data_IF_701880205682
#
_entry.id   IF_701880205682
#
_cell.length_a   1.000
_cell.length_b   1.000
_cell.length_c   1.000
_cell.angle_alpha   90.00
_cell.angle_beta   90.00
_cell.angle_gamma   90.00
#
_symmetry.space_group_name_H-M   'P 1'
#
loop_
_entity.id
_entity.type
_entity.pdbx_description
1 polymer ?
#
# COMPACT_ATOMS: atom_id res chain seq x y z
N UNK A 1 -5.32 22.32 -71.66
CA UNK A 1 -6.34 23.55 -72.36
C UNK A 1 -5.57 24.35 -73.19
N UNK A 2 -5.72 24.90 -74.17
CA UNK A 2 -4.88 24.84 -75.47
C UNK A 2 -4.17 26.19 -75.29
N UNK A 3 -3.28 26.30 -75.95
CA UNK A 3 -1.76 27.52 -76.02
C UNK A 3 -2.71 28.86 -76.22
N UNK A 4 -3.83 28.37 -77.57
CA UNK A 4 -4.70 30.00 -77.88
C UNK A 4 -5.23 30.25 -77.22
N UNK A 5 -5.96 29.67 -76.20
CA UNK A 5 -7.13 30.19 -75.67
C UNK A 5 -6.74 30.50 -74.13
N UNK A 6 -5.12 30.78 -73.71
CA UNK A 6 -4.68 31.50 -72.89
C UNK A 6 -4.34 33.02 -73.59
N UNK A 7 -3.96 32.97 -75.03
CA UNK A 7 -3.04 34.08 -75.56
C UNK A 7 -4.64 34.74 -75.63
N UNK A 8 -5.75 34.65 -76.52
CA UNK A 8 -6.87 35.21 -76.31
C UNK A 8 -7.17 35.70 -75.05
N UNK A 9 -7.33 35.66 -74.29
CA UNK A 9 -7.72 35.57 -72.57
C UNK A 9 -6.86 37.18 -72.44
N UNK A 10 -5.05 36.97 -72.44
CA UNK A 10 -4.57 38.31 -72.01
C UNK A 10 -4.87 39.36 -72.72
N UNK A 11 -5.26 39.31 -73.96
CA UNK A 11 -5.53 40.11 -74.60
C UNK A 11 -6.78 40.63 -74.76
N UNK A 12 -8.02 40.09 -74.27
CA UNK A 12 -9.03 41.19 -73.74
C UNK A 12 -9.08 41.72 -72.29
N UNK A 13 -7.86 41.25 -71.64
CA UNK A 13 -7.27 42.28 -70.38
C UNK A 13 -6.53 43.57 -71.27
N UNK A 14 -5.45 43.18 -71.80
CA UNK A 14 -4.95 44.16 -72.70
C UNK A 14 -6.04 45.65 -73.28
N UNK A 15 -6.72 45.04 -74.18
CA UNK A 15 -7.63 45.87 -74.49
C UNK A 15 -8.98 46.54 -73.68
N UNK A 16 -8.99 46.14 -72.59
CA UNK A 16 -9.78 46.60 -71.79
C UNK A 16 -9.20 47.83 -70.63
N UNK A 17 -7.61 47.75 -70.88
CA UNK A 17 -7.22 48.83 -70.36
C UNK A 17 -6.58 49.97 -71.45
N UNK A 18 -6.39 49.62 -72.64
CA UNK A 18 -6.29 50.24 -73.62
C UNK A 18 -7.67 51.05 -73.62
N UNK A 19 -8.62 50.54 -73.65
CA UNK A 19 -10.09 51.39 -73.65
C UNK A 19 -10.33 52.68 -72.45
N UNK A 20 -9.38 52.47 -71.62
CA UNK A 20 -9.59 53.80 -70.76
C UNK A 20 -8.53 54.80 -70.91
N UNK A 21 -7.89 55.10 -71.60
CA UNK A 21 -6.18 55.73 -72.26
C UNK A 21 -7.05 56.32 -73.61
N UNK A 22 -7.78 56.43 -73.37
CA UNK A 22 -8.23 56.75 -75.51
C UNK A 22 -8.61 58.51 -75.33
N UNK A 23 -8.09 59.39 -74.57
CA UNK A 23 -8.64 60.66 -75.38
C UNK A 23 -7.51 61.75 -74.81
N UNK A 24 -7.19 62.58 -75.64
CA UNK A 24 -5.80 63.47 -75.73
C UNK A 24 -5.08 62.95 -76.04
N UNK A 25 -3.89 62.96 -76.64
CA UNK A 25 -3.21 64.30 -77.35
C UNK A 25 -2.72 65.63 -76.84
N UNK A 26 -1.75 66.14 -77.54
CA UNK A 26 -0.92 66.98 -76.66
C UNK A 26 -0.82 68.09 -75.64
N UNK A 27 -0.28 68.87 -74.70
CA UNK A 27 0.03 69.53 -73.98
C UNK A 27 0.27 69.83 -72.80
N UNK A 28 1.28 70.79 -72.25
CA UNK A 28 0.89 71.03 -71.04
C UNK A 28 1.85 69.78 -69.87
N UNK A 29 2.44 71.16 -68.62
CA UNK A 29 3.19 70.23 -67.46
C UNK A 29 2.25 70.62 -66.41
N UNK A 30 2.81 69.86 -64.91
CA UNK A 30 2.05 69.26 -64.60
C UNK A 30 1.20 70.05 -63.19
N UNK A 31 0.10 69.05 -62.55
CA UNK A 31 -0.84 70.00 -61.17
C UNK A 31 -0.57 68.61 -60.45
N UNK A 32 -0.81 68.65 -59.16
CA UNK A 32 -1.23 67.53 -58.33
C UNK A 32 -2.18 67.95 -58.10
N UNK A 33 -3.52 66.89 -57.95
CA UNK A 33 -4.27 66.68 -56.76
C UNK A 33 -4.81 64.83 -56.75
N UNK A 34 -5.44 64.48 -55.42
CA UNK A 34 -5.59 63.30 -55.17
C UNK A 34 -6.75 62.63 -55.41
N UNK A 35 -7.28 61.15 -55.38
CA UNK A 35 -9.04 60.93 -55.19
C UNK A 35 -9.37 60.78 -56.41
N UNK A 36 -10.00 59.86 -57.61
CA UNK A 36 -10.21 58.47 -56.35
C UNK A 36 -10.07 57.09 -57.16
N UNK A 37 -10.14 56.23 -56.55
CA UNK A 37 -9.91 54.88 -56.94
C UNK A 37 -11.15 54.23 -57.61
N UNK A 38 -11.37 54.12 -58.30
CA UNK A 38 -12.05 53.50 -59.50
C UNK A 38 -11.55 51.93 -60.03
N UNK A 39 -11.97 50.91 -59.21
CA UNK A 39 -11.41 49.26 -59.44
C UNK A 39 -12.11 48.71 -60.89
N UNK A 40 -10.94 48.01 -61.80
CA UNK A 40 -12.16 47.75 -62.36
C UNK A 40 -12.28 46.25 -62.89
N UNK A 41 -13.38 46.03 -62.87
CA UNK A 41 -14.20 44.45 -61.81
C UNK A 41 -13.75 43.27 -63.13
N UNK A 42 -12.68 42.70 -62.80
CA UNK A 42 -12.32 41.82 -63.38
C UNK A 42 -13.18 40.59 -64.06
N UNK A 43 -13.64 40.93 -65.74
CA UNK A 43 -14.54 40.36 -66.58
C UNK A 43 -14.52 38.53 -66.61
N UNK A 44 -13.57 38.58 -66.10
CA UNK A 44 -13.83 36.66 -66.56
C UNK A 44 -13.08 36.07 -65.01
N UNK A 45 -13.56 36.02 -63.78
CA UNK A 45 -13.01 35.37 -62.52
C UNK A 45 -13.21 33.91 -62.84
N UNK A 46 -14.12 33.51 -63.31
CA UNK A 46 -14.82 31.89 -63.59
C UNK A 46 -13.66 31.21 -64.67
N UNK A 47 -13.14 31.73 -65.37
CA UNK A 47 -11.71 31.23 -65.79
C UNK A 47 -10.77 30.87 -65.04
N UNK A 48 -10.15 31.30 -64.14
CA UNK A 48 -9.44 31.66 -63.61
C UNK A 48 -9.13 30.41 -62.23
N UNK A 49 -10.35 30.20 -62.04
CA UNK A 49 -10.98 29.49 -60.90
C UNK A 49 -10.78 28.09 -61.77
N UNK A 50 -10.88 27.83 -62.55
CA UNK A 50 -10.27 26.10 -63.20
C UNK A 50 -8.91 26.06 -63.46
N UNK A 51 -8.06 27.35 -63.05
CA UNK A 51 -6.65 26.84 -63.01
C UNK A 51 -6.05 27.02 -61.70
N UNK A 52 -6.32 27.96 -61.13
CA UNK A 52 -5.65 28.60 -59.89
C UNK A 52 -6.83 27.72 -58.63
N UNK A 53 -6.10 27.94 -57.55
CA UNK A 53 -6.83 27.59 -56.33
C UNK A 53 -7.14 29.22 -55.70
N UNK A 54 -8.20 29.12 -54.72
CA UNK A 54 -8.89 30.27 -53.86
C UNK A 54 -7.89 31.02 -53.12
N UNK A 55 -7.22 30.82 -53.16
CA UNK A 55 -5.92 31.46 -52.33
C UNK A 55 -4.64 31.88 -53.26
N UNK A 56 -4.50 31.94 -54.40
CA UNK A 56 -3.76 32.07 -55.51
C UNK A 56 -3.38 33.19 -55.38
N UNK A 57 -2.48 34.30 -55.73
CA UNK A 57 -2.57 35.62 -56.05
C UNK A 57 -2.80 35.89 -57.03
N UNK A 58 -3.50 35.57 -57.91
CA UNK A 58 -3.97 36.06 -59.31
C UNK A 58 -5.63 35.93 -59.26
N UNK A 59 -6.21 35.17 -58.17
CA UNK A 59 -7.66 34.98 -58.14
C UNK A 59 -7.92 36.20 -56.73
N UNK A 60 -6.61 37.05 -55.87
CA UNK A 60 -6.79 37.52 -54.72
C UNK A 60 -6.46 39.06 -55.04
N UNK A 61 -6.59 40.01 -54.25
CA UNK A 61 -6.80 41.43 -54.56
C UNK A 61 -5.34 41.75 -54.66
N UNK A 62 -4.29 40.89 -53.88
CA UNK A 62 -2.84 41.54 -54.64
C UNK A 62 -2.13 41.29 -55.94
N UNK A 63 -3.29 40.46 -56.55
CA UNK A 63 -2.89 39.73 -58.09
C UNK A 63 -3.38 41.16 -58.72
N UNK A 64 -4.36 42.22 -58.70
CA UNK A 64 -4.74 43.20 -58.54
C UNK A 64 -3.67 44.53 -58.45
N UNK A 65 -3.22 44.16 -57.34
CA UNK A 65 -1.79 45.17 -56.95
C UNK A 65 -0.47 44.78 -57.97
N UNK A 66 -0.43 43.56 -58.29
CA UNK A 66 1.02 43.09 -59.01
C UNK A 66 0.71 43.52 -60.79
N UNK A 67 -0.49 43.33 -61.19
CA UNK A 67 -1.14 44.21 -62.71
C UNK A 67 -0.77 45.71 -62.41
N UNK A 68 -1.02 46.67 -61.46
CA UNK A 68 -1.01 48.06 -61.06
C UNK A 68 0.40 48.59 -61.31
N UNK A 69 1.27 47.52 -60.58
CA UNK A 69 2.96 47.57 -60.40
C UNK A 69 3.37 47.34 -62.01
N UNK A 70 3.00 46.60 -62.91
CA UNK A 70 2.87 45.87 -64.13
C UNK A 70 2.73 47.12 -64.95
N UNK A 71 1.68 48.07 -65.01
CA UNK A 71 1.73 49.13 -65.68
C UNK A 71 2.97 49.76 -65.97
N UNK A 72 3.51 49.94 -64.61
CA UNK A 72 4.64 50.83 -64.75
C UNK A 72 6.06 50.57 -65.70
N UNK A 73 5.89 49.44 -66.18
CA UNK A 73 6.66 48.71 -67.08
C UNK A 73 6.56 48.94 -68.37
N UNK A 74 5.43 49.98 -68.69
CA UNK A 74 5.07 50.69 -70.15
C UNK A 74 5.77 51.99 -70.21
N UNK A 75 6.63 52.38 -69.22
CA UNK A 75 7.26 53.54 -69.24
C UNK A 75 9.35 52.86 -69.55
N UNK A 76 9.46 51.45 -70.02
CA UNK A 76 10.60 51.36 -70.07
C UNK A 76 10.62 50.63 -71.44
N UNK A 77 11.60 51.04 -72.06
CA UNK A 77 11.76 50.16 -73.10
C UNK A 77 12.82 49.07 -73.59
N UNK A 78 11.74 47.57 -73.23
CA UNK A 78 12.71 47.01 -73.44
C UNK A 78 12.92 46.30 -74.58
N UNK A 79 14.61 46.92 -75.19
CA UNK A 79 14.73 45.83 -75.98
C UNK A 79 15.49 44.48 -75.74
N UNK A 80 15.25 43.49 -75.98
CA UNK A 80 15.49 41.96 -75.83
C UNK A 80 16.46 41.81 -76.57
N UNK A 81 17.45 42.02 -75.77
CA UNK A 81 19.10 41.91 -76.41
C UNK A 81 19.43 40.52 -76.39
N UNK A 82 19.00 39.80 -77.68
CA UNK A 82 19.07 37.93 -77.63
C UNK A 82 20.69 37.65 -77.87
N UNK A 83 21.86 38.21 -76.97
CA UNK A 83 23.31 38.25 -77.07
C UNK A 83 23.64 37.27 -75.85
N UNK A 84 23.04 37.61 -74.96
CA UNK A 84 23.54 36.52 -73.19
C UNK A 84 23.21 35.53 -73.26
N UNK A 85 22.75 34.58 -74.05
CA UNK A 85 22.48 33.08 -74.10
C UNK A 85 22.85 32.92 -75.30
N UNK A 86 23.66 33.35 -76.18
CA UNK A 86 24.50 32.90 -77.73
C UNK A 86 25.03 31.34 -77.72
N UNK A 87 25.34 30.94 -76.67
CA UNK A 87 25.76 29.52 -76.32
C UNK A 87 24.53 28.23 -76.56
N UNK A 88 23.69 28.44 -76.46
CA UNK A 88 22.47 27.21 -76.27
C UNK A 88 21.64 27.26 -77.49
N UNK A 89 21.80 27.71 -78.04
CA UNK A 89 20.75 28.27 -79.54
C UNK A 89 21.57 27.56 -81.04
N UNK A 90 21.56 26.30 -80.98
CA UNK A 90 22.05 26.01 -82.97
C UNK A 90 20.90 25.89 -83.32
N UNK A 91 20.22 26.81 -83.85
CA UNK A 91 19.31 26.83 -84.52
C UNK A 91 19.26 28.46 -85.36
N UNK A 92 18.97 28.72 -86.40
CA UNK A 92 18.88 30.24 -87.02
C UNK A 92 17.67 30.94 -86.47
N UNK A 93 17.81 32.16 -86.32
CA UNK A 93 17.06 33.19 -85.80
C UNK A 93 15.58 33.16 -86.64
N UNK A 94 14.11 33.62 -86.58
CA UNK A 94 13.13 33.85 -87.70
C UNK A 94 13.34 35.38 -88.24
N UNK A 95 13.42 35.02 -89.25
CA UNK A 95 13.46 36.61 -90.72
C UNK A 95 12.64 37.36 -90.04
N UNK A 96 13.36 38.48 -89.26
CA UNK A 96 11.88 39.64 -88.81
C UNK A 96 12.07 40.80 -90.45
N UNK A 97 10.97 41.13 -90.77
CA UNK A 97 10.47 41.77 -92.19
C UNK A 97 10.43 43.40 -91.41
N UNK A 98 12.26 43.98 -91.56
CA UNK A 98 12.09 45.21 -91.35
C UNK A 98 11.28 46.25 -92.51
N UNK A 99 10.25 47.02 -92.07
CA UNK A 99 9.91 48.35 -93.60
C UNK A 99 10.53 49.04 -93.72
N UNK A 100 11.68 49.19 -94.74
CA UNK A 100 12.41 50.53 -95.02
C UNK A 100 11.83 51.56 -95.63
N UNK A 101 12.04 52.90 -94.91
CA UNK A 101 11.96 53.68 -95.10
C UNK A 101 12.88 54.55 -95.95
N UNK A 102 13.35 55.51 -96.79
CA UNK A 102 13.94 56.25 -97.57
C UNK A 102 13.93 57.48 -98.06
N UNK A 103 14.49 58.91 -97.58
CA UNK A 103 14.08 59.98 -97.91
C UNK A 103 15.53 60.81 -98.13
N UNK A 104 15.75 61.15 -99.87
CA UNK A 104 16.38 61.80 -100.52
C UNK A 104 16.56 62.94 -100.56
N UNK A 105 17.97 63.63 -100.55
CA UNK A 105 18.02 64.99 -100.03
C UNK A 105 19.17 66.17 -101.34
N UNK A 106 18.84 66.17 -102.89
CA UNK A 106 19.27 67.09 -103.56
C UNK A 106 20.28 67.96 -103.72
N UNK A 107 20.12 69.09 -102.85
CA UNK A 107 20.07 70.20 -103.02
C UNK A 107 21.96 70.49 -103.10
N UNK A 108 22.85 69.81 -103.19
CA UNK A 108 24.42 70.31 -102.57
C UNK A 108 25.64 69.83 -103.16
N UNK A 109 25.28 69.94 -105.04
CA UNK A 109 26.69 69.85 -105.97
C UNK A 109 26.68 70.93 -106.83
N UNK A 110 27.46 72.16 -107.00
CA UNK A 110 28.25 72.97 -107.78
C UNK A 110 29.37 73.89 -107.48
N UNK A 111 30.55 74.15 -108.58
CA UNK A 111 31.25 75.53 -108.45
C UNK A 111 32.80 75.29 -107.72
N UNK A 112 33.85 75.95 -107.98
CA UNK A 112 34.29 76.09 -109.11
C UNK A 112 36.06 76.61 -109.30
N UNK A 113 37.07 76.53 -110.43
CA UNK A 113 38.43 76.56 -110.60
C UNK A 113 38.98 77.70 -111.16
N UNK A 114 40.01 78.38 -110.72
CA UNK A 114 41.34 78.86 -112.22
C UNK A 114 41.58 80.63 -112.19
N UNK A 115 42.74 80.84 -112.66
CA UNK A 115 44.35 81.13 -113.04
C UNK A 115 45.05 82.15 -113.54
N UNK A 116 46.36 82.52 -113.78
CA UNK A 116 46.95 84.11 -113.54
C UNK A 116 47.91 83.98 -114.71
N UNK A 117 48.37 85.27 -115.15
CA UNK A 117 50.13 85.59 -116.15
C UNK A 117 51.04 86.84 -115.93
N UNK A 118 51.40 87.20 -117.01
CA UNK A 118 53.27 88.20 -117.04
C UNK A 118 53.81 88.74 -118.30
N UNK A 119 54.43 89.99 -118.08
CA UNK A 119 55.62 90.52 -118.43
C UNK A 119 56.35 91.95 -119.65
N UNK A 120 57.63 91.74 -119.36
CA UNK A 120 59.11 92.42 -120.65
C UNK A 120 59.09 93.93 -121.29
N UNK A 121 60.22 94.29 -122.09
CA UNK A 121 60.96 95.57 -121.86
C UNK A 121 61.67 95.71 -123.41
N UNK A 122 62.67 96.86 -123.42
CA UNK A 122 63.69 96.71 -124.54
C UNK A 122 64.77 98.32 -124.69
N UNK A 123 66.14 98.15 -125.21
CA UNK A 123 66.93 98.49 -126.65
C UNK A 123 67.80 99.89 -126.10
N UNK A 124 68.90 100.56 -127.32
CA UNK A 124 70.14 100.75 -126.84
C UNK A 124 70.79 101.99 -127.97
N UNK A 125 71.04 102.86 -127.64
CA UNK A 125 72.03 103.34 -128.62
C UNK A 125 72.75 104.94 -127.95
N UNK A 126 74.33 104.45 -127.29
CA UNK A 126 75.01 105.60 -126.75
C UNK A 126 76.95 105.45 -126.51
N UNK A 127 77.35 104.72 -127.55
CA UNK A 127 78.57 103.84 -127.53
C UNK A 127 79.79 104.78 -127.71
N UNK A 128 79.59 105.80 -127.12
CA UNK A 128 80.56 106.83 -126.79
C UNK A 128 80.29 107.70 -125.38
N UNK A 129 79.42 108.11 -124.97
CA UNK A 129 79.27 107.60 -123.64
C UNK A 129 79.37 106.42 -123.28
N UNK A 130 79.35 105.16 -123.36
CA UNK A 130 79.95 103.91 -122.80
C UNK A 130 81.65 104.00 -122.62
N UNK A 131 82.55 104.88 -122.68
CA UNK A 131 83.53 104.47 -122.12
C UNK A 131 83.55 105.39 -120.63
N UNK A 132 83.13 106.67 -120.73
CA UNK A 132 82.68 107.00 -119.22
C UNK A 132 81.57 106.50 -118.22
N UNK A 133 80.63 105.93 -119.22
CA UNK A 133 79.25 105.34 -119.04
C UNK A 133 80.03 103.54 -118.60
N UNK A 134 81.06 103.26 -119.18
CA UNK A 134 81.82 102.09 -118.51
C UNK A 134 82.60 101.95 -117.51
N UNK A 135 83.98 103.63 -117.15
CA UNK A 135 84.06 103.79 -115.76
C UNK A 135 82.75 104.14 -114.66
N UNK A 136 82.30 104.69 -115.04
CA UNK A 136 80.73 104.64 -114.05
C UNK A 136 80.00 103.93 -113.72
N UNK A 137 79.70 102.64 -114.90
CA UNK A 137 79.39 101.43 -115.00
C UNK A 137 80.06 100.72 -114.34
N UNK A 138 81.59 100.54 -113.91
CA UNK A 138 82.86 99.89 -113.42
C UNK A 138 82.44 100.46 -111.91
N UNK A 139 82.37 101.98 -111.25
CA UNK A 139 81.86 102.32 -110.15
C UNK A 139 81.06 101.99 -109.83
N UNK A 140 79.90 101.99 -110.52
CA UNK A 140 78.65 101.22 -109.94
C UNK A 140 78.68 99.88 -109.95
N UNK A 141 79.09 98.97 -110.85
CA UNK A 141 79.29 97.86 -110.67
C UNK A 141 79.85 97.35 -109.41
N UNK A 142 81.26 97.88 -108.71
CA UNK A 142 81.72 97.79 -107.89
C UNK A 142 81.02 98.04 -106.69
N UNK A 143 80.14 99.62 -106.68
CA UNK A 143 79.06 99.85 -105.62
C UNK A 143 78.07 98.51 -105.97
N UNK A 144 77.69 97.76 -106.87
CA UNK A 144 76.44 96.38 -107.14
C UNK A 144 77.25 95.56 -106.07
N UNK A 145 78.79 95.13 -106.69
CA UNK A 145 79.26 93.93 -106.15
C UNK A 145 79.63 94.06 -104.56
N UNK A 146 79.84 95.58 -104.22
CA UNK A 146 79.94 95.56 -102.32
C UNK A 146 78.72 95.39 -101.70
N UNK A 147 77.55 95.90 -102.26
CA UNK A 147 76.23 95.77 -101.95
C UNK A 147 75.84 94.24 -101.98
N UNK A 148 76.34 93.74 -103.14
CA UNK A 148 76.14 92.15 -103.14
C UNK A 148 76.64 90.97 -102.12
N UNK A 149 78.11 92.03 -101.63
CA UNK A 149 78.76 90.85 -100.66
C UNK A 149 78.47 91.59 -99.48
N UNK A 150 78.04 92.60 -99.47
CA UNK A 150 77.21 93.11 -97.70
C UNK A 150 75.54 92.04 -97.87
N UNK A 151 74.82 91.93 -98.91
CA UNK A 151 73.75 90.89 -99.03
C UNK A 151 74.27 89.81 -98.46
N UNK A 152 75.16 88.82 -99.21
CA UNK A 152 75.65 87.27 -99.12
C UNK A 152 76.13 87.76 -97.98
N UNK A 153 77.11 88.78 -97.52
CA UNK A 153 77.63 88.49 -95.81
C UNK A 153 76.05 88.08 -94.62
N UNK A 154 74.83 88.95 -94.76
CA UNK A 154 73.67 89.21 -94.39
C UNK A 154 73.52 87.93 -93.97
N UNK A 155 72.77 87.71 -95.77
CA UNK A 155 72.46 85.90 -95.65
C UNK A 155 73.01 84.76 -95.29
N UNK A 156 74.63 84.47 -95.46
CA UNK A 156 75.69 83.84 -94.84
C UNK A 156 75.28 83.81 -93.33
N UNK A 157 75.13 84.98 -92.46
CA UNK A 157 75.31 85.12 -90.71
C UNK A 157 73.99 84.59 -90.70
N UNK A 158 72.50 84.59 -91.69
CA UNK A 158 71.23 84.49 -91.55
C UNK A 158 70.93 82.91 -91.54
N UNK A 159 71.75 82.46 -92.54
CA UNK A 159 71.88 80.73 -92.60
C UNK A 159 72.31 79.73 -91.54
N UNK A 160 73.71 81.22 -91.07
CA UNK A 160 74.31 80.25 -89.71
C UNK A 160 73.41 80.02 -88.75
N UNK A 161 72.68 81.33 -88.75
CA UNK A 161 71.61 81.82 -87.25
C UNK A 161 70.36 80.43 -87.41
N UNK A 162 70.14 80.47 -88.58
CA UNK A 162 68.92 79.46 -88.79
C UNK A 162 69.40 78.25 -88.83
N UNK A 163 70.80 77.57 -89.23
CA UNK A 163 71.17 76.03 -88.87
C UNK A 163 71.56 76.19 -87.47
N UNK A 164 71.80 77.32 -86.37
CA UNK A 164 72.42 77.04 -85.19
C UNK A 164 70.48 76.51 -84.44
N UNK A 165 69.72 77.39 -84.77
CA UNK A 165 68.00 77.33 -84.39
C UNK A 165 67.77 75.84 -84.72
N UNK A 166 68.06 75.72 -86.35
CA UNK A 166 67.39 73.95 -86.54
C UNK A 166 68.21 72.69 -85.45
N UNK A 167 69.47 73.30 -85.05
CA UNK A 167 70.09 72.05 -84.15
C UNK A 167 69.90 72.45 -82.94
N UNK A 168 69.34 73.00 -82.54
CA UNK A 168 68.91 73.47 -81.14
C UNK A 168 67.17 72.52 -81.37
N UNK A 169 66.66 72.70 -81.93
CA UNK A 169 65.57 72.24 -82.10
C UNK A 169 65.72 70.49 -82.27
N UNK A 170 66.65 70.31 -82.65
CA UNK A 170 67.39 68.95 -83.77
C UNK A 170 67.24 68.38 -81.89
N UNK A 171 68.02 68.81 -80.79
CA UNK A 171 68.45 68.54 -79.55
C UNK A 171 67.11 68.06 -78.96
N UNK A 172 66.42 69.40 -78.93
CA UNK A 172 64.95 69.70 -77.94
C UNK A 172 64.18 68.28 -78.46
N UNK A 173 63.53 68.16 -79.67
CA UNK A 173 62.75 66.93 -80.40
C UNK A 173 63.49 65.73 -79.56
N UNK A 174 64.79 65.16 -79.84
CA UNK A 174 65.87 64.09 -79.57
C UNK A 174 65.29 63.95 -77.33
N UNK A 175 65.44 65.29 -77.04
CA UNK A 175 64.93 64.98 -75.45
C UNK A 175 63.58 64.76 -75.49
N UNK A 176 62.59 65.26 -76.19
CA UNK A 176 61.50 65.33 -75.72
C UNK A 176 61.37 63.51 -76.34
N UNK A 177 61.80 62.89 -77.38
CA UNK A 177 61.76 61.55 -78.10
C UNK A 177 62.14 60.40 -76.73
N UNK A 178 63.24 61.21 -75.99
CA UNK A 178 63.68 60.14 -74.60
C UNK A 178 62.82 60.27 -73.54
N UNK A 179 62.18 62.02 -73.29
CA UNK A 179 61.09 61.97 -72.44
C UNK A 179 59.83 60.89 -72.61
N UNK A 180 59.20 60.89 -73.98
CA UNK A 180 57.96 60.47 -73.88
C UNK A 180 58.41 58.62 -74.52
N UNK A 181 59.64 58.32 -74.38
CA UNK A 181 59.92 57.14 -74.36
C UNK A 181 60.12 56.57 -72.70
N UNK A 182 60.71 57.62 -72.00
CA UNK A 182 60.64 56.82 -70.49
C UNK A 182 59.26 57.45 -70.25
N UNK A 183 58.29 58.20 -70.14
CA UNK A 183 56.85 58.08 -69.50
C UNK A 183 55.97 57.00 -70.18
N UNK A 184 56.55 56.24 -71.44
CA UNK A 184 55.66 55.17 -71.80
C UNK A 184 56.02 54.15 -71.02
N UNK A 185 57.41 53.82 -71.08
CA UNK A 185 58.17 52.85 -69.88
C UNK A 185 57.33 52.88 -68.71
N UNK A 186 57.06 53.91 -67.93
CA UNK A 186 57.05 54.48 -66.48
C UNK A 186 55.31 53.85 -66.56
N UNK A 187 54.84 54.45 -67.39
CA UNK A 187 53.08 54.08 -67.35
C UNK A 187 52.61 52.91 -67.71
N UNK A 188 53.55 51.69 -68.07
CA UNK A 188 53.82 50.17 -68.06
C UNK A 188 53.79 49.70 -67.10
N UNK A 189 54.92 50.16 -66.41
CA UNK A 189 55.16 49.55 -65.18
C UNK A 189 54.46 50.07 -64.27
N UNK A 190 53.93 51.08 -64.32
CA UNK A 190 52.17 51.21 -63.37
C UNK A 190 50.84 50.77 -63.75
N UNK A 191 50.96 50.16 -64.95
CA UNK A 191 49.77 49.23 -65.14
C UNK A 191 50.11 47.88 -64.67
N UNK A 192 51.01 47.44 -64.81
CA UNK A 192 51.60 45.93 -64.01
C UNK A 192 51.55 46.32 -62.84
N UNK A 193 51.88 47.18 -61.79
CA UNK A 193 51.46 47.62 -60.33
C UNK A 193 50.27 47.72 -59.76
N UNK A 194 49.68 48.17 -61.06
CA UNK A 194 48.04 48.41 -60.70
C UNK A 194 47.52 46.43 -60.93
N UNK A 195 47.65 46.02 -61.80
CA UNK A 195 46.96 44.35 -61.77
C UNK A 195 47.75 43.50 -60.69
N UNK A 196 48.90 43.75 -60.19
CA UNK A 196 49.49 43.12 -58.71
C UNK A 196 48.75 43.89 -57.98
N UNK A 197 48.48 44.97 -57.66
CA UNK A 197 47.77 45.48 -56.72
C UNK A 197 45.42 45.05 -56.69
N UNK A 198 45.78 44.54 -57.93
CA UNK A 198 43.78 44.36 -57.85
C UNK A 198 44.09 43.03 -58.02
N UNK A 199 44.85 42.23 -57.95
CA UNK A 199 45.10 40.50 -57.78
C UNK A 199 45.39 40.66 -55.93
N UNK A 200 45.73 41.81 -55.46
CA UNK A 200 46.32 41.23 -53.86
C UNK A 200 44.92 41.93 -53.22
N UNK A 201 44.66 42.86 -53.75
CA UNK A 201 43.13 43.48 -53.02
C UNK A 201 42.30 42.18 -53.49
N UNK A 202 42.06 41.85 -54.63
CA UNK A 202 40.66 40.50 -54.84
C UNK A 202 41.26 39.27 -53.72
N UNK A 203 42.52 38.95 -53.47
CA UNK A 203 43.13 37.90 -52.70
C UNK A 203 42.43 38.16 -51.18
N UNK A 204 43.07 39.71 -51.00
CA UNK A 204 42.29 40.23 -49.16
C UNK A 204 40.98 40.24 -49.10
N UNK A 205 40.00 40.49 -49.98
CA UNK A 205 38.71 40.46 -50.15
C UNK A 205 38.54 39.22 -49.82
N UNK A 206 38.76 38.16 -50.19
CA UNK A 206 38.68 36.29 -50.49
C UNK A 206 39.26 36.38 -48.72
N UNK A 207 40.27 35.90 -48.52
CA UNK A 207 40.69 35.91 -47.19
C UNK A 207 39.63 36.49 -45.94
N UNK A 208 39.22 37.93 -46.43
CA UNK A 208 37.93 38.66 -45.54
C UNK A 208 37.16 37.27 -45.24
N UNK A 209 36.35 37.00 -46.26
CA UNK A 209 35.10 36.26 -46.49
C UNK A 209 35.09 34.82 -46.06
N UNK A 210 36.47 34.25 -46.13
CA UNK A 210 36.97 33.29 -45.50
C UNK A 210 37.11 33.01 -43.70
N UNK A 211 37.91 34.46 -43.88
CA UNK A 211 38.07 34.80 -41.91
C UNK A 211 36.47 34.87 -41.38
N UNK A 212 35.57 35.48 -41.88
CA UNK A 212 33.93 36.16 -41.55
C UNK A 212 33.44 34.37 -41.55
N UNK A 213 33.44 33.59 -42.33
CA UNK A 213 33.15 32.33 -42.11
C UNK A 213 33.28 31.46 -41.10
N UNK A 214 35.03 31.47 -40.83
CA UNK A 214 35.75 31.13 -39.85
C UNK A 214 35.12 31.08 -38.61
N UNK A 215 34.87 32.59 -38.14
CA UNK A 215 34.31 33.45 -37.34
C UNK A 215 33.10 33.00 -36.62
N UNK A 216 32.14 32.93 -37.95
CA UNK A 216 30.70 32.59 -37.98
C UNK A 216 30.81 30.78 -37.03
N UNK A 217 31.41 30.34 -37.46
CA UNK A 217 31.90 28.92 -37.23
C UNK A 217 32.13 28.39 -35.76
N UNK A 218 33.46 29.30 -35.49
CA UNK A 218 33.47 29.18 -34.28
C UNK A 218 32.89 29.99 -33.17
N UNK A 219 31.78 31.05 -33.70
CA UNK A 219 30.60 31.14 -32.49
C UNK A 219 30.13 29.71 -32.22
N UNK A 220 29.03 29.33 -33.37
CA UNK A 220 28.06 28.39 -33.07
C UNK A 220 29.07 27.08 -32.62
N UNK A 221 30.33 26.84 -32.48
CA UNK A 221 31.17 25.97 -31.94
C UNK A 221 30.83 26.35 -30.48
N UNK A 222 31.32 27.68 -29.88
CA UNK A 222 31.31 28.19 -28.29
C UNK A 222 29.65 27.59 -28.09
N UNK A 223 28.73 28.29 -28.75
CA UNK A 223 27.69 27.81 -28.33
C UNK A 223 26.68 26.43 -27.78
N UNK A 224 27.72 25.09 -28.67
CA UNK A 224 27.42 24.10 -28.99
C UNK A 224 27.99 23.52 -27.50
N UNK A 225 29.09 24.05 -27.03
CA UNK A 225 29.85 23.57 -26.15
C UNK A 225 29.21 24.24 -24.64
N UNK A 226 28.93 25.46 -24.87
CA UNK A 226 27.88 25.85 -23.36
C UNK A 226 26.79 25.06 -23.27
N UNK A 227 25.99 24.69 -24.40
CA UNK A 227 24.95 23.61 -24.17
C UNK A 227 25.61 22.45 -23.64
N UNK A 228 26.32 22.18 -23.92
CA UNK A 228 27.44 20.65 -23.88
C UNK A 228 27.59 20.87 -22.31
N UNK A 229 28.09 21.72 -21.68
CA UNK A 229 28.27 21.76 -20.33
C UNK A 229 27.32 22.52 -20.00
N UNK A 230 26.47 23.02 -19.85
CA UNK A 230 24.89 23.06 -19.41
C UNK A 230 24.78 22.08 -18.90
N UNK A 231 23.89 21.08 -20.09
CA UNK A 231 23.37 19.83 -20.28
C UNK A 231 24.44 18.67 -19.27
N UNK A 232 25.95 18.54 -19.23
CA UNK A 232 26.57 18.09 -18.22
C UNK A 232 26.78 18.31 -16.88
N UNK A 233 26.24 19.94 -16.24
CA UNK A 233 25.93 20.13 -15.35
C UNK A 233 24.79 19.48 -14.53
N UNK A 234 23.78 19.77 -15.48
CA UNK A 234 22.67 19.33 -15.39
C UNK A 234 22.31 17.94 -15.34
N UNK A 235 23.02 17.08 -15.65
CA UNK A 235 22.93 15.62 -15.90
C UNK A 235 24.01 15.55 -14.16
N UNK A 236 24.78 15.97 -13.81
CA UNK A 236 26.20 16.02 -12.81
C UNK A 236 25.22 16.14 -11.56
N UNK A 237 24.07 16.97 -11.48
CA UNK A 237 23.08 17.78 -10.50
C UNK A 237 22.39 16.56 -10.35
N UNK A 238 21.74 16.41 -11.47
CA UNK A 238 20.71 14.74 -11.18
C UNK A 238 21.28 13.03 -10.76
N UNK A 239 22.69 13.26 -11.34
CA UNK A 239 23.52 12.28 -10.60
C UNK A 239 23.63 12.47 -8.68
N UNK A 240 24.38 13.47 -8.42
CA UNK A 240 24.28 14.04 -7.28
C UNK A 240 22.90 13.76 -6.35
N UNK A 241 21.54 14.18 -6.88
CA UNK A 241 20.15 14.00 -6.44
C UNK A 241 20.23 12.23 -5.87
N UNK A 242 20.08 11.69 -7.20
CA UNK A 242 20.12 10.37 -7.17
C UNK A 242 20.93 9.26 -5.95
N UNK A 243 22.19 9.79 -5.63
CA UNK A 243 23.09 9.90 -5.02
C UNK A 243 22.41 9.87 -3.74
N UNK A 244 21.98 10.59 -3.52
CA UNK A 244 21.16 11.13 -2.09
C UNK A 244 20.12 10.29 -1.89
N UNK A 245 19.39 10.43 -2.79
CA UNK A 245 18.01 9.60 -2.58
C UNK A 245 18.52 7.88 -2.03
N UNK A 246 19.39 7.45 -3.01
CA UNK A 246 20.24 6.58 -2.73
C UNK A 246 20.15 6.50 -1.12
N UNK A 247 20.98 7.24 -0.66
CA UNK A 247 21.87 7.41 1.04
C UNK A 247 20.61 6.95 1.93
N UNK A 248 19.97 7.99 1.49
CA UNK A 248 18.52 8.27 2.19
C UNK A 248 17.46 7.09 2.16
N UNK A 249 17.66 6.57 1.77
CA UNK A 249 17.09 4.85 1.21
C UNK A 249 18.01 3.99 1.77
N UNK A 250 19.02 4.25 2.10
CA UNK A 250 20.02 2.98 2.59
C UNK A 250 19.92 3.11 4.19
N UNK A 251 20.21 4.88 4.79
CA UNK A 251 19.76 4.21 6.15
C UNK A 251 18.47 4.00 6.64
N UNK A 252 17.30 4.49 5.67
CA UNK A 252 15.77 3.92 6.15
C UNK A 252 15.89 2.30 6.34
N UNK A 253 16.60 1.51 4.92
CA UNK A 253 16.89 -0.09 5.34
C UNK A 253 17.34 -0.51 6.49
N UNK A 254 18.85 0.38 6.88
CA UNK A 254 19.58 -0.19 7.93
C UNK A 254 18.45 -0.02 9.33
N UNK A 255 18.10 1.24 9.20
CA UNK A 255 16.87 1.69 10.54
C UNK A 255 15.75 0.20 10.58
N UNK A 256 15.10 0.33 9.34
CA UNK A 256 14.45 -0.99 9.17
C UNK A 256 14.98 -2.27 9.82
N UNK A 257 16.07 -2.46 9.18
CA UNK A 257 16.70 -3.66 9.52
C UNK A 257 16.65 -3.83 10.81
N UNK A 258 17.55 -2.77 12.17
CA UNK A 258 17.68 -2.66 13.33
C UNK A 258 16.44 -2.97 14.33
N UNK A 259 15.37 -2.10 13.38
CA UNK A 259 14.33 -2.68 14.15
C UNK A 259 13.43 -4.10 13.95
N UNK A 260 13.43 -4.83 12.64
CA UNK A 260 13.48 -6.28 12.17
C UNK A 260 14.18 -7.31 13.15
N UNK A 261 15.52 -7.02 13.41
CA UNK A 261 16.37 -7.86 14.57
C UNK A 261 15.90 -7.38 15.95
N UNK A 262 14.95 -6.06 16.29
CA UNK A 262 14.87 -6.14 17.45
C UNK A 262 13.35 -7.13 17.91
N UNK A 263 12.39 -6.81 17.02
CA UNK A 263 11.31 -7.91 16.94
C UNK A 263 11.71 -9.19 16.69
N UNK A 264 12.46 -9.84 15.90
CA UNK A 264 12.94 -11.23 16.26
C UNK A 264 13.52 -11.54 17.64
N UNK A 265 14.34 -10.77 18.20
CA UNK A 265 14.75 -10.93 19.30
C UNK A 265 13.33 -11.18 20.70
N UNK A 266 12.77 -9.92 20.66
CA UNK A 266 11.35 -10.21 21.23
C UNK A 266 10.51 -11.25 20.63
N UNK A 267 9.82 -11.45 19.58
CA UNK A 267 9.87 -12.94 19.15
C UNK A 267 10.06 -14.34 20.07
N UNK A 268 11.52 -14.72 19.66
CA UNK A 268 12.03 -15.84 20.46
C UNK A 268 12.41 -15.63 21.97
N UNK A 269 12.33 -14.47 22.72
CA UNK A 269 12.12 -14.23 23.89
C UNK A 269 10.63 -14.80 24.31
N UNK A 270 9.79 -14.53 23.83
CA UNK A 270 8.01 -14.86 23.91
C UNK A 270 8.17 -16.40 23.54
N UNK A 271 8.48 -16.87 22.76
CA UNK A 271 8.81 -18.40 22.58
C UNK A 271 9.02 -19.17 23.48
N UNK A 272 10.14 -18.88 24.16
CA UNK A 272 10.67 -19.04 25.14
C UNK A 272 9.96 -18.97 26.54
N UNK A 273 9.14 -18.48 26.82
CA UNK A 273 8.18 -17.88 28.11
C UNK A 273 7.07 -18.69 27.71
N UNK A 274 6.96 -18.99 26.67
CA UNK A 274 5.45 -19.43 26.39
C UNK A 274 6.07 -21.46 26.81
N UNK A 275 6.56 -21.74 25.97
CA UNK A 275 7.82 -23.15 25.90
C UNK A 275 7.74 -23.15 27.49
N UNK A 276 8.62 -22.51 28.30
CA UNK A 276 8.33 -22.55 29.81
C UNK A 276 6.59 -22.54 30.52
N UNK A 277 5.77 -22.12 30.15
CA UNK A 277 4.43 -21.55 30.61
C UNK A 277 3.96 -23.25 30.26
N UNK A 278 4.13 -24.28 29.05
CA UNK A 278 3.68 -24.84 28.72
C UNK A 278 4.35 -26.59 29.49
N UNK A 279 5.65 -26.36 29.72
CA UNK A 279 6.42 -27.36 30.66
C UNK A 279 5.94 -27.32 31.55
N UNK A 280 5.17 -25.95 32.36
CA UNK A 280 4.77 -25.80 33.79
C UNK A 280 3.24 -26.48 33.52
N UNK A 281 2.08 -25.94 32.76
CA UNK A 281 1.00 -26.85 32.53
C UNK A 281 1.33 -28.46 32.20
N UNK A 282 2.23 -28.66 31.85
CA UNK A 282 2.40 -30.07 32.10
C UNK A 282 2.94 -30.94 33.07
N UNK A 283 3.51 -30.36 33.51
CA UNK A 283 4.13 -30.56 35.03
C UNK A 283 2.63 -30.72 36.29
N UNK A 284 1.74 -29.36 36.15
CA UNK A 284 0.35 -29.64 36.77
C UNK A 284 -0.59 -30.40 36.42
N UNK A 285 -0.56 -30.44 35.17
CA UNK A 285 -1.69 -31.72 34.82
C UNK A 285 -0.75 -33.07 35.44
N UNK A 286 0.36 -33.79 35.34
CA UNK A 286 1.11 -34.50 35.79
C UNK A 286 0.77 -34.27 37.48
N UNK A 287 0.67 -33.72 38.14
CA UNK A 287 0.35 -33.53 39.40
C UNK A 287 -1.14 -34.08 39.71
N UNK A 288 -1.95 -33.34 38.94
CA UNK A 288 -3.31 -33.47 39.16
C UNK A 288 -3.84 -34.60 38.87
N UNK A 289 -3.21 -35.40 37.75
CA UNK A 289 -3.53 -36.61 37.81
C UNK A 289 -3.15 -37.39 38.68
N UNK A 290 -2.04 -37.05 39.54
CA UNK A 290 -1.64 -38.20 40.88
C UNK A 290 -2.65 -37.86 41.38
N UNK A 291 -3.30 -36.91 42.01
CA UNK A 291 -3.83 -36.28 43.13
C UNK A 291 -5.04 -37.02 42.97
N UNK A 292 -5.60 -36.55 41.42
CA UNK A 292 -7.07 -37.71 41.23
C UNK A 292 -6.79 -38.96 41.34
N UNK A 293 -5.37 -39.86 41.19
CA UNK A 293 -5.41 -41.10 41.67
C UNK A 293 -5.10 -41.50 43.35
N UNK A 294 -4.74 -40.82 43.97
CA UNK A 294 -4.50 -40.76 45.32
C UNK A 294 -5.82 -40.53 45.94
N UNK A 295 -6.59 -39.41 45.25
CA UNK A 295 -8.21 -39.46 46.11
C UNK A 295 -8.88 -40.36 45.69
N UNK A 296 -8.52 -41.53 44.53
CA UNK A 296 -9.67 -42.51 43.95
C UNK A 296 -9.63 -43.77 45.60
N UNK A 297 -8.30 -44.17 45.86
CA UNK A 297 -7.71 -44.52 46.83
C UNK A 297 -8.00 -44.39 47.95
N UNK A 298 -7.97 -42.96 48.41
CA UNK A 298 -8.35 -42.78 49.55
C UNK A 298 -10.57 -42.79 49.41
N UNK A 299 -11.15 -42.63 48.52
CA UNK A 299 -11.78 -42.92 48.54
C UNK A 299 -12.56 -44.55 48.89
N UNK A 300 -11.95 -45.10 48.04
CA UNK A 300 -12.05 -46.85 48.50
C UNK A 300 -11.52 -47.27 49.31
N UNK A 301 -10.78 -46.59 50.64
CA UNK A 301 -10.24 -47.00 51.43
C UNK A 301 -11.48 -46.54 52.67
N UNK A 302 -11.88 -45.05 52.33
CA UNK A 302 -13.12 -45.05 53.27
C UNK A 302 -14.02 -45.36 53.11
N UNK A 303 -14.46 -46.23 51.70
CA UNK A 303 -15.59 -46.85 51.52
C UNK A 303 -15.63 -48.18 52.12
N UNK A 304 -14.34 -48.93 52.20
CA UNK A 304 -14.11 -50.33 52.39
C UNK A 304 -13.77 -49.58 54.12
N UNK A 305 -13.96 -48.73 54.97
CA UNK A 305 -13.88 -48.42 56.55
C UNK A 305 -15.66 -48.31 57.06
N UNK A 306 -16.67 -47.92 56.33
CA UNK A 306 -17.59 -47.41 56.61
C UNK A 306 -18.65 -48.28 56.01
N UNK A 307 -18.62 -49.74 54.95
CA UNK A 307 -18.88 -51.05 55.62
C UNK A 307 -18.66 -51.88 56.38
N UNK A 308 -17.25 -52.08 57.10
CA UNK A 308 -16.57 -52.31 58.20
C UNK A 308 -17.09 -51.69 59.60
N UNK A 309 -17.54 -50.34 59.33
CA UNK A 309 -18.52 -50.00 60.57
C UNK A 309 -19.61 -49.95 60.67
N UNK A 310 -20.44 -50.35 59.28
CA UNK A 310 -21.88 -50.64 59.18
C UNK A 310 -22.06 -52.16 59.77
N UNK A 311 -21.36 -53.00 59.56
CA UNK A 311 -20.84 -54.78 59.67
C UNK A 311 -20.74 -54.53 61.41
N UNK A 312 -19.84 -53.65 62.31
CA UNK A 312 -19.77 -53.55 63.32
C UNK A 312 -20.54 -53.07 63.84
N UNK A 313 -21.53 -52.18 63.51
CA UNK A 313 -23.09 -52.25 63.82
C UNK A 313 -23.65 -52.56 63.79
N UNK A 314 -24.46 -53.47 63.33
CA UNK A 314 -25.14 -54.73 63.06
C UNK A 314 -24.77 -55.94 64.33
N UNK A 315 -23.31 -56.21 64.44
CA UNK A 315 -22.55 -57.20 65.48
C UNK A 315 -23.48 -56.43 66.57
N UNK A 316 -23.10 -55.26 67.08
CA UNK A 316 -23.59 -54.54 68.48
C UNK A 316 -25.12 -54.51 68.85
N UNK A 317 -25.75 -53.99 67.76
CA UNK A 317 -27.31 -54.26 67.49
C UNK A 317 -27.82 -55.66 67.93
N UNK A 318 -27.24 -57.11 67.16
CA UNK A 318 -27.46 -58.33 67.55
C UNK A 318 -27.14 -58.82 68.86
N UNK A 319 -25.86 -57.89 69.49
CA UNK A 319 -25.40 -58.41 70.88
C UNK A 319 -26.25 -57.79 71.97
N UNK A 320 -26.85 -56.33 71.66
CA UNK A 320 -27.52 -56.03 72.68
C UNK A 320 -28.72 -56.31 72.30
N UNK A 321 -29.52 -56.85 71.52
CA UNK A 321 -30.79 -57.69 71.21
C UNK A 321 -31.02 -58.86 71.65
N UNK A 322 -29.10 -59.60 72.06
CA UNK A 322 -28.90 -60.63 72.69
C UNK A 322 -29.11 -60.36 74.24
N UNK A 323 -28.18 -59.45 74.85
CA UNK A 323 -28.25 -59.06 75.56
C UNK A 323 -29.83 -58.59 76.36
N UNK A 324 -30.68 -57.84 76.12
CA UNK A 324 -31.75 -57.41 76.23
C UNK A 324 -32.89 -59.26 76.46
N UNK A 325 -32.46 -59.79 76.03
CA UNK A 325 -33.34 -61.46 75.57
C UNK A 325 -32.87 -62.14 76.88
N UNK A 326 -31.24 -61.92 77.16
CA UNK A 326 -31.16 -62.51 78.39
C UNK A 326 -31.12 -61.67 79.94
N UNK A 327 -31.71 -60.73 79.65
CA UNK A 327 -31.68 -59.64 81.11
C UNK A 327 -33.34 -59.92 80.85
N UNK A 328 -34.41 -60.14 79.71
CA UNK A 328 -35.57 -60.15 80.32
C UNK A 328 -35.92 -61.79 80.77
N UNK A 329 -34.82 -62.56 80.80
CA UNK A 329 -34.77 -64.12 80.81
C UNK A 329 -34.85 -64.34 82.26
N UNK A 330 -33.70 -63.37 82.79
CA UNK A 330 -33.18 -63.26 83.86
C UNK A 330 -33.99 -62.67 84.97
N UNK A 331 -34.54 -61.77 84.29
CA UNK A 331 -35.51 -61.08 85.54
C UNK A 331 -37.17 -61.87 85.49
N UNK A 332 -37.57 -62.93 84.46
CA UNK A 332 -38.15 -63.86 84.46
C UNK A 332 -37.99 -65.11 85.84
N UNK A 333 -36.81 -65.30 85.63
CA UNK A 333 -36.12 -66.61 86.46
C UNK A 333 -36.21 -65.64 87.86
N UNK A 334 -36.22 -64.77 87.89
CA UNK A 334 -36.14 -64.06 89.13
C UNK A 334 -37.19 -63.64 89.78
N UNK A 335 -38.04 -63.74 89.43
CA UNK A 335 -39.54 -63.63 89.69
C UNK A 335 -40.23 -64.79 89.78
N UNK A 336 -39.84 -65.98 89.16
CA UNK A 336 -40.26 -67.38 89.39
C UNK A 336 -39.24 -67.43 90.75
N UNK A 337 -38.50 -67.63 90.93
CA UNK A 337 -37.60 -68.02 91.95
C UNK A 337 -38.30 -67.19 93.29
N UNK A 338 -39.00 -66.07 93.13
CA UNK A 338 -39.12 -65.30 94.14
C UNK A 338 -40.54 -65.45 94.34
N UNK A 339 -41.39 -65.96 93.56
CA UNK A 339 -43.00 -66.53 93.71
C UNK A 339 -42.94 -68.00 94.41
N UNK A 340 -41.78 -68.89 93.98
CA UNK A 340 -41.30 -70.07 94.77
C UNK A 340 -40.96 -70.17 95.99
N UNK A 341 -40.08 -68.91 96.22
CA UNK A 341 -39.83 -68.55 97.79
C UNK A 341 -40.94 -68.42 98.74
N UNK A 342 -42.08 -67.50 98.00
CA UNK A 342 -43.55 -66.94 98.79
C UNK A 342 -44.38 -68.29 98.90
N UNK A 343 -44.25 -69.29 97.85
CA UNK A 343 -44.99 -70.53 98.37
C UNK A 343 -44.03 -71.40 98.92
N UNK A 344 -43.04 -71.11 99.32
CA UNK A 344 -42.20 -72.19 100.30
C UNK A 344 -42.29 -71.33 101.96
N UNK A 345 -42.55 -70.53 101.72
CA UNK A 345 -42.77 -69.23 103.05
C UNK A 345 -44.46 -69.83 103.42
N UNK A 346 -45.05 -69.67 102.95
CA UNK A 346 -46.20 -70.24 102.83
C UNK A 346 -46.61 -71.83 103.41
N UNK A 347 -45.79 -72.39 102.81
CA UNK A 347 -45.61 -73.68 103.42
C UNK A 347 -45.01 -73.98 104.76
N UNK A 348 -43.98 -73.47 104.56
CA UNK A 348 -43.99 -73.20 106.07
C UNK A 348 -44.63 -72.61 107.12
N UNK A 349 -45.46 -71.74 106.66
CA UNK A 349 -46.60 -71.21 107.59
C UNK A 349 -47.64 -71.99 107.73
N UNK A 350 -48.18 -72.90 106.68
CA UNK A 350 -49.10 -73.50 107.12
C UNK A 350 -48.32 -75.11 107.77
N UNK A 351 -46.85 -75.16 107.68
CA UNK A 351 -46.38 -76.37 108.90
C UNK A 351 -46.59 -76.07 110.21
N UNK A 352 -46.41 -74.73 110.28
CA UNK A 352 -46.78 -74.37 111.97
C UNK A 352 -48.16 -74.41 112.56
N UNK A 353 -49.00 -74.07 111.32
CA UNK A 353 -50.13 -74.14 111.97
C UNK A 353 -50.63 -75.88 112.17
N UNK A 354 -50.48 -76.55 111.28
CA UNK A 354 -50.45 -77.99 111.38
C UNK A 354 -49.96 -78.55 112.36
N UNK A 355 -48.83 -78.08 113.07
CA UNK A 355 -48.31 -78.52 114.26
C UNK A 355 -48.92 -77.95 115.12
N UNK A 356 -49.53 -76.81 115.10
CA UNK A 356 -50.07 -76.14 116.21
C UNK A 356 -51.98 -76.70 116.31
N UNK A 357 -52.60 -77.33 115.20
CA UNK A 357 -53.47 -78.03 114.92
C UNK A 357 -53.00 -79.54 115.79
N UNK A 358 -51.88 -80.09 115.65
CA UNK A 358 -51.81 -81.59 116.14
C UNK A 358 -51.61 -81.19 117.31
N UNK A 359 -50.64 -80.10 118.60
CA UNK A 359 -50.71 -79.97 119.35
C UNK A 359 -52.23 -79.72 120.23
N UNK A 360 -53.67 -79.17 119.61
CA UNK A 360 -54.46 -79.06 119.84
C UNK A 360 -55.28 -80.05 119.91
N UNK A 361 -54.95 -81.09 118.64
CA UNK A 361 -55.98 -82.41 118.83
C UNK A 361 -55.02 -83.41 120.02
N UNK A 362 -53.65 -83.38 119.90
CA UNK A 362 -53.45 -84.05 121.37
C UNK A 362 -54.34 -83.55 122.36
N UNK A 363 -54.38 -82.53 122.75
CA UNK A 363 -54.79 -82.09 124.36
C UNK A 363 -56.44 -82.54 124.19
N UNK A 364 -56.91 -82.11 123.24
CA UNK A 364 -58.51 -82.53 122.89
C UNK A 364 -58.06 -84.15 122.86
N UNK A 365 -57.60 -85.05 122.20
CA UNK A 365 -57.86 -86.44 122.81
C UNK A 365 -56.63 -87.11 124.11
N UNK A 366 -56.19 -86.36 124.99
CA UNK A 366 -55.75 -86.52 126.14
C UNK A 366 -57.55 -86.22 126.60
N UNK A 367 -57.84 -84.82 126.75
CA UNK A 367 -59.29 -84.55 127.26
C UNK A 367 -60.23 -85.52 126.92
N UNK A 368 -60.31 -86.53 125.96
CA UNK A 368 -61.44 -87.41 125.98
C UNK A 368 -61.04 -88.38 126.31
N UNK A 369 -59.91 -88.77 126.21
CA UNK A 369 -59.10 -90.19 127.26
C UNK A 369 -59.54 -89.97 128.65
N UNK A 370 -59.44 -88.80 129.36
CA UNK A 370 -59.76 -88.24 130.65
C UNK A 370 -61.18 -88.58 130.79
N UNK A 371 -62.14 -88.44 130.06
CA UNK A 371 -63.38 -88.17 130.21
C UNK A 371 -64.12 -89.76 129.57
N UNK A 372 -62.86 -90.66 129.01
CA UNK A 372 -63.85 -91.88 129.07
C UNK A 372 -63.24 -92.78 130.69
N UNK A 373 -61.85 -92.46 130.84
CA UNK A 373 -61.45 -93.20 132.53
C UNK A 373 -62.53 -92.61 133.18
N UNK A 374 -62.87 -91.31 133.34
CA UNK A 374 -64.15 -90.75 134.49
C UNK A 374 -65.16 -91.55 134.25
N UNK A 375 -65.51 -91.38 132.79
CA UNK A 375 -66.99 -92.35 132.76
C UNK A 375 -66.65 -93.94 133.02
N UNK A 376 -65.68 -94.46 133.00
CA UNK A 376 -65.29 -96.11 133.46
C UNK A 376 -64.97 -96.17 134.68
N UNK A 377 -64.63 -95.35 135.49
CA UNK A 377 -64.75 -95.01 137.08
C UNK A 377 -66.21 -94.71 137.79
N UNK A 378 -67.21 -93.95 136.72
CA UNK A 378 -68.64 -94.11 136.99
C UNK A 378 -69.73 -95.27 136.71
N UNK A 379 -68.70 -95.92 135.39
CA UNK A 379 -69.41 -97.17 135.54
C UNK A 379 -68.91 -98.26 136.23
N UNK A 380 -67.84 -98.42 136.69
CA UNK A 380 -67.28 -99.39 138.07
C UNK A 380 -68.15 -98.98 139.22
N UNK A 381 -68.29 -97.81 139.88
CA UNK A 381 -69.08 -97.60 141.15
C UNK A 381 -70.52 -97.22 140.99
N UNK A 382 -71.23 -97.21 139.62
CA UNK A 382 -72.35 -97.46 139.18
C UNK A 382 -72.59 -99.00 139.46
N UNK A 383 -71.93 -99.89 138.76
CA UNK A 383 -71.78 -101.44 139.08
C UNK A 383 -71.75 -101.87 140.51
N UNK A 384 -70.60 -101.20 140.96
CA UNK A 384 -70.77 -102.10 143.18
C UNK A 384 -71.65 -101.43 143.22
N UNK A 385 -72.42 -100.16 143.18
CA UNK A 385 -73.76 -100.26 143.99
C UNK A 385 -74.83 -100.63 143.62
N UNK A 386 -74.74 -101.35 142.07
CA UNK A 386 -75.85 -102.35 141.55
C UNK A 386 -75.68 -103.74 142.36
N UNK A 387 -74.12 -104.36 142.23
CA UNK A 387 -73.72 -105.21 143.36
C UNK A 387 -74.25 -105.13 144.74
N UNK A 388 -74.39 -104.13 145.41
CA UNK A 388 -74.98 -103.92 146.51
C UNK A 388 -76.48 -103.64 146.72
N UNK A 389 -77.06 -103.32 145.66
CA UNK A 389 -78.70 -103.19 145.49
C UNK A 389 -79.09 -104.56 145.35
N UNK A 390 -78.40 -105.51 144.27
CA UNK A 390 -78.68 -106.76 144.04
C UNK A 390 -78.52 -107.63 145.62
N UNK A 391 -77.24 -107.83 145.95
CA UNK A 391 -77.39 -108.37 147.33
C UNK A 391 -78.69 -108.09 148.49
N UNK A 392 -79.06 -107.23 148.80
CA UNK A 392 -80.09 -106.99 149.47
C UNK A 392 -81.44 -106.60 148.71
N UNK A 393 -81.60 -107.11 147.30
CA UNK A 393 -82.65 -107.67 146.73
C UNK A 393 -82.52 -109.75 147.08
N UNK A 394 -81.20 -110.30 146.71
CA UNK A 394 -81.30 -111.66 146.72
C UNK A 394 -81.93 -111.61 148.50
N UNK A 395 -81.04 -111.28 149.04
CA UNK A 395 -81.25 -111.60 151.05
C UNK A 395 -82.75 -111.26 151.19
N UNK A 396 -83.43 -110.28 150.50
CA UNK A 396 -85.13 -110.08 150.57
C UNK A 396 -85.81 -110.96 149.56
N UNK A 397 -85.16 -111.81 148.67
CA UNK A 397 -85.90 -113.29 148.24
C UNK A 397 -85.39 -114.49 149.03
N UNK A 398 -84.75 -114.37 149.80
CA UNK A 398 -84.50 -115.47 150.10
C UNK A 398 -85.26 -115.81 151.83
N UNK A 399 -86.09 -114.51 152.03
CA UNK A 399 -87.04 -114.72 153.55
C UNK A 399 -88.55 -115.34 152.87
N UNK A 400 -88.73 -115.27 151.25
CA UNK A 400 -90.36 -115.26 151.08
C UNK A 400 -90.11 -117.30 150.67
N UNK A 401 -89.05 -118.15 150.97
CA UNK A 401 -89.28 -119.41 150.75
C UNK A 401 -89.19 -120.32 152.11
N UNK A 402 -89.64 -119.75 153.29
CA UNK A 402 -89.34 -120.26 154.35
C UNK A 402 -90.80 -120.98 154.89
N UNK A 403 -90.77 -122.23 154.31
CA UNK A 403 -91.97 -122.88 154.90
C UNK A 403 -91.05 -124.34 156.35
N UNK A 404 -92.30 -124.63 156.85
CA UNK A 404 -91.98 -125.53 158.33
C UNK A 404 -91.47 -126.65 158.10
N UNK A 405 -90.65 -127.21 158.40
CA UNK A 405 -90.42 -128.90 158.36
C UNK A 405 -91.41 -129.88 158.80
N UNK A 406 -91.61 -130.70 158.52
CA UNK A 406 -92.56 -131.27 158.86
C UNK A 406 -91.80 -132.46 159.76
N UNK A 407 -92.71 -132.79 161.25
CA UNK A 407 -91.98 -133.07 162.33
C UNK A 407 -92.08 -134.28 162.43
N UNK A 408 -92.51 -135.10 161.76
CA UNK A 408 -92.42 -137.10 161.00
C UNK A 408 -90.69 -136.91 160.35
N UNK A 409 -90.40 -135.86 159.66
CA UNK A 409 -89.34 -136.14 158.27
C UNK A 409 -87.66 -135.85 159.13
N UNK A 410 -87.81 -135.61 159.80
CA UNK A 410 -86.12 -134.83 160.60
C UNK A 410 -86.17 -135.52 162.00
N UNK A 411 -85.74 -136.38 162.40
CA UNK A 411 -85.09 -136.76 163.71
C UNK A 411 -83.95 -135.93 164.68
N UNK A 412 -83.37 -135.33 163.76
CA UNK A 412 -82.18 -134.86 164.07
C UNK A 412 -82.28 -133.49 163.73
N UNK A 413 -81.20 -132.32 164.84
CA UNK A 413 -81.11 -131.53 164.71
C UNK A 413 -79.94 -130.47 163.70
N UNK A 414 -80.66 -130.17 162.64
CA UNK A 414 -79.82 -129.25 161.17
C UNK A 414 -78.35 -129.07 161.42
N UNK A 415 -78.26 -128.16 162.29
CA UNK A 415 -76.89 -127.71 162.83
C UNK A 415 -76.08 -128.66 163.11
N UNK A 416 -76.69 -129.73 163.62
CA UNK A 416 -75.35 -130.48 164.64
C UNK A 416 -75.77 -132.43 164.67
N UNK A 417 -76.90 -132.51 163.74
CA UNK A 417 -77.10 -134.07 163.47
C UNK A 417 -77.54 -134.87 164.43
N UNK A 418 -77.58 -134.20 165.67
CA UNK A 418 -77.90 -135.34 166.66
C UNK A 418 -79.30 -135.26 166.79
N UNK A 419 -79.96 -136.81 167.44
CA UNK A 419 -81.28 -136.78 167.31
C UNK A 419 -82.01 -136.18 168.90
N UNK A 420 -82.82 -136.28 168.62
CA UNK A 420 -84.14 -135.60 169.35
C UNK A 420 -84.18 -136.72 170.23
N UNK A 421 -84.42 -136.14 171.78
CA UNK A 421 -85.23 -137.33 173.15
C UNK A 421 -85.58 -136.26 174.08
N UNK A 422 -86.04 -136.82 174.89
CA UNK A 422 -87.24 -136.73 175.96
C UNK A 422 -86.27 -135.05 176.87
N UNK A 423 -85.03 -135.15 177.02
CA UNK A 423 -83.89 -133.38 177.61
C UNK A 423 -83.74 -133.19 176.51
N UNK A 424 -83.85 -133.24 174.95
CA UNK A 424 -83.26 -132.15 174.25
C UNK A 424 -85.04 -132.06 173.10
N UNK A 425 -85.34 -131.02 173.61
CA UNK A 425 -86.73 -130.60 173.17
C UNK A 425 -86.64 -129.95 171.76
N UNK A 426 -87.67 -130.04 171.15
CA UNK A 426 -87.63 -129.12 169.48
C UNK A 426 -88.08 -127.96 169.82
N UNK A 427 -87.10 -127.04 169.24
CA UNK A 427 -87.79 -125.08 169.36
C UNK A 427 -87.39 -124.58 167.84
N UNK A 428 -88.53 -124.39 167.43
CA UNK A 428 -88.42 -123.86 165.89
C UNK A 428 -87.70 -122.33 166.57
N UNK A 429 -86.49 -121.81 165.98
CA UNK A 429 -85.58 -120.29 166.30
C UNK A 429 -85.90 -119.16 165.08
N UNK A 430 -86.19 -118.14 165.47
CA UNK A 430 -86.65 -117.00 164.61
C UNK A 430 -85.27 -116.20 164.74
N UNK A 431 -84.54 -115.71 163.33
CA UNK A 431 -83.56 -114.90 164.20
C UNK A 431 -83.59 -114.08 162.39
N UNK A 432 -83.35 -112.98 162.45
CA UNK A 432 -82.71 -112.09 161.10
C UNK A 432 -81.23 -111.69 161.60
N UNK A 433 -80.46 -111.67 160.46
CA UNK A 433 -78.86 -110.98 160.55
C UNK A 433 -79.28 -110.72 159.50
N UNK A 434 -78.74 -109.23 159.54
CA UNK A 434 -77.98 -108.46 158.26
C UNK A 434 -76.60 -108.30 158.74
N UNK A 435 -76.50 -108.26 156.75
CA UNK A 435 -75.51 -107.35 156.35
C UNK A 435 -75.23 -107.88 154.64
#
# INVERSE_FOLDING_TARGET
MDHQQLGEFFQVIIDSINSSNSNGSLEGSPKICETDTIIPETKNLSTFTTFYHSGALLLNNEGVVVTGLLATLNSIDFCFILKDNLSYMDKPLHVIPYHVYLQANLNRLEKLYSVVNLCRPTDLSSSIDQKNFLEDLCNVLKKRINRQNAVNQRLNNEITNLSKQMESMKLENRSLYITVAQLKKDQVGLNTIHSESMETVSRINQLESELKHYQKTNEKNSELVESIRSHLNESNKRCNQLTRYLSDSQSSLEHKQTIIKQLEAKCKGMTNVIEQMNERIAKLANEKVSQERDLYKLREELSNADTRSVEQLKVIENQTSHIERLETELNQQTIELDNSKMASDQLILCKLEVEELDKQLKVWRKRCEEQECSLSEMAAVVNSSKLEAESLRESHSAFSDAQWANDSENPNCFLCQSPFNVSRRRVCCFCMYNN
#
